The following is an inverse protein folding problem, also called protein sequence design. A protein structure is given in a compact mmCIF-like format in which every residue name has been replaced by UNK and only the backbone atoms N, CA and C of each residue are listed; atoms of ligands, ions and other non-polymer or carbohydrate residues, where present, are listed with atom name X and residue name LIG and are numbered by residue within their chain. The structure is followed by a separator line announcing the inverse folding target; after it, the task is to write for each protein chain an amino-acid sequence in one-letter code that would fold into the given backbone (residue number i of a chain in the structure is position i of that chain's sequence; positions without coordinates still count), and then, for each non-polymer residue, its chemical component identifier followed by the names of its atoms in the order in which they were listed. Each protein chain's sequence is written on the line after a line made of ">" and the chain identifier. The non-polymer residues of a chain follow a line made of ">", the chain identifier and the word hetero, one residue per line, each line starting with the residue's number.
data_IF_606246336280
#
_entry.id   IF_606246336280
#
_cell.length_a   1.000
_cell.length_b   1.000
_cell.length_c   1.000
_cell.angle_alpha   90.00
_cell.angle_beta   90.00
_cell.angle_gamma   90.00
#
_symmetry.space_group_name_H-M   'P 1'
#
loop_
_entity.id
_entity.type
_entity.pdbx_description
1 polymer ?
#
# COMPACT_ATOMS: atom_id res chain seq x y z
N UNK A 1 1.66 -26.04 -27.26
CA UNK A 1 0.77 -24.99 -26.80
C UNK A 1 0.85 -25.05 -24.70
N UNK A 2 1.58 -24.16 -24.42
CA UNK A 2 1.98 -23.57 -23.37
C UNK A 2 0.80 -23.32 -22.27
N UNK A 3 0.05 -24.25 -22.02
CA UNK A 3 -0.67 -23.87 -20.84
C UNK A 3 0.22 -23.14 -19.70
N UNK A 4 -0.14 -21.63 -19.29
CA UNK A 4 0.59 -20.88 -18.82
C UNK A 4 -1.02 -20.50 -17.59
N UNK A 5 -1.33 -20.74 -17.05
CA UNK A 5 -2.50 -20.88 -16.20
C UNK A 5 -2.77 -21.87 -14.73
N UNK A 6 -1.56 -21.52 -13.97
CA UNK A 6 -1.18 -21.87 -12.90
C UNK A 6 -1.28 -20.51 -12.24
N UNK A 7 -2.17 -19.81 -12.09
CA UNK A 7 -2.03 -18.79 -11.29
C UNK A 7 -2.60 -19.08 -9.95
N UNK A 8 -1.20 -19.66 -8.89
CA UNK A 8 -1.24 -20.23 -7.61
C UNK A 8 -1.78 -19.03 -6.86
N UNK A 9 -3.18 -18.71 -6.99
CA UNK A 9 -3.75 -18.11 -5.69
C UNK A 9 -3.32 -17.90 -4.61
N UNK A 10 -1.84 -16.73 -4.17
CA UNK A 10 -1.62 -16.42 -3.22
C UNK A 10 -2.47 -17.02 -1.85
N UNK A 11 -2.08 -18.09 -0.56
CA UNK A 11 -3.04 -18.35 0.58
C UNK A 11 -2.53 -17.05 1.47
N UNK A 12 -3.95 -16.15 1.34
CA UNK A 12 -4.10 -14.70 1.93
C UNK A 12 -4.99 -13.67 1.00
N UNK A 13 -4.87 -13.50 -0.09
CA UNK A 13 -5.53 -12.79 -0.93
C UNK A 13 -7.64 -12.73 -0.38
N UNK A 14 -7.75 -12.63 0.65
CA UNK A 14 -9.09 -12.47 1.70
C UNK A 14 -9.52 -10.69 1.34
N UNK A 15 -10.70 -10.87 1.25
CA UNK A 15 -11.06 -9.17 0.98
C UNK A 15 -10.32 -8.18 1.64
N UNK A 16 -9.75 -8.52 3.14
CA UNK A 16 -9.00 -7.29 3.63
C UNK A 16 -7.47 -6.78 3.08
N UNK A 17 -7.06 -7.81 1.50
CA UNK A 17 -5.81 -7.05 0.92
C UNK A 17 -6.29 -6.52 0.21
N UNK A 18 -7.47 -6.26 -0.80
CA UNK A 18 -8.15 -5.49 -1.74
C UNK A 18 -8.64 -4.18 -0.38
N UNK A 19 -9.28 -4.17 0.33
CA UNK A 19 -8.87 -3.12 1.40
C UNK A 19 -7.89 -2.28 1.31
N UNK A 20 -7.29 -3.07 1.60
CA UNK A 20 -5.92 -2.63 1.95
C UNK A 20 -5.16 -1.41 1.01
N UNK A 21 -5.15 -2.01 -0.19
CA UNK A 21 -4.94 -1.61 -1.64
C UNK A 21 -5.68 -0.15 -1.83
N UNK A 22 -7.00 -0.35 -1.35
CA UNK A 22 -8.23 0.93 -1.79
C UNK A 22 -7.88 1.82 -0.95
N UNK A 23 -7.61 1.10 0.55
CA UNK A 23 -7.13 2.74 1.43
C UNK A 23 -5.75 3.44 1.34
N UNK A 24 -4.67 2.73 0.81
CA UNK A 24 -3.45 3.01 0.47
C UNK A 24 -3.79 3.68 -0.74
N UNK A 25 -4.35 3.98 -1.89
CA UNK A 25 -4.77 4.09 -2.73
C UNK A 25 -5.39 5.55 -3.11
N UNK A 26 -6.47 5.75 -1.77
CA UNK A 26 -7.24 6.92 -1.17
C UNK A 26 -6.50 7.75 -0.32
N UNK A 27 -5.91 7.18 0.60
CA UNK A 27 -4.21 7.58 1.27
C UNK A 27 -3.64 8.72 0.33
N UNK A 28 -2.79 7.77 -0.75
CA UNK A 28 -2.04 8.93 -1.43
C UNK A 28 -2.35 9.78 -2.37
N UNK A 29 -4.00 9.91 -2.76
CA UNK A 29 -4.77 10.86 -3.48
C UNK A 29 -4.78 11.73 -2.63
N UNK A 30 -5.08 11.65 -0.83
CA UNK A 30 -5.16 12.92 -0.29
C UNK A 30 -3.51 13.52 -0.44
N UNK A 31 -2.44 13.11 -0.18
CA UNK A 31 -1.44 13.54 -0.28
C UNK A 31 -0.95 14.37 -1.34
N UNK A 32 -1.25 13.71 -2.48
CA UNK A 32 -1.55 14.45 -3.99
C UNK A 32 -2.32 15.96 -3.82
N UNK A 33 -3.55 15.87 -3.23
CA UNK A 33 -4.38 17.06 -3.05
C UNK A 33 -4.36 17.83 -2.02
N UNK A 34 -3.06 17.81 -0.88
CA UNK A 34 -3.10 18.38 -0.12
C UNK A 34 -1.88 19.85 -0.79
N UNK A 35 -2.71 20.87 -0.16
CA UNK A 35 -1.79 22.12 -0.85
C UNK A 35 -0.51 22.96 -0.06
N UNK A 36 0.65 22.68 -0.30
CA UNK A 36 2.00 23.11 -0.49
C UNK A 36 2.31 23.66 1.40
N UNK A 37 1.01 24.48 1.50
CA UNK A 37 0.81 25.31 2.69
C UNK A 37 0.61 24.94 4.00
N UNK A 38 0.02 23.63 3.47
CA UNK A 38 -0.96 22.74 4.66
C UNK A 38 0.36 21.80 5.20
N UNK A 39 1.24 21.80 3.84
CA UNK A 39 2.66 20.30 4.36
C UNK A 39 3.22 20.96 5.27
N UNK A 40 3.17 20.91 7.23
CA UNK A 40 3.67 21.34 7.96
C UNK A 40 4.67 20.52 8.31
N UNK A 41 6.07 20.38 9.08
CA UNK A 41 7.18 19.40 9.46
C UNK A 41 6.20 18.34 10.02
N UNK A 42 5.06 18.61 11.00
CA UNK A 42 4.40 17.71 11.33
C UNK A 42 3.51 16.63 10.53
N UNK A 43 3.03 17.67 9.59
CA UNK A 43 2.55 16.74 8.12
C UNK A 43 3.38 15.86 7.77
N UNK A 44 4.26 16.30 7.34
CA UNK A 44 5.60 15.34 7.21
C UNK A 44 5.84 13.96 7.72
N UNK A 45 6.06 14.02 9.37
CA UNK A 45 6.44 13.13 10.29
C UNK A 45 5.04 12.52 9.84
N UNK A 46 4.53 12.50 10.29
CA UNK A 46 2.58 11.85 10.07
C UNK A 46 3.02 11.37 8.68
N UNK A 47 2.82 11.63 7.46
CA UNK A 47 2.72 10.89 6.05
C UNK A 47 3.58 9.92 5.83
N UNK A 48 5.42 10.19 6.63
CA UNK A 48 6.01 9.17 6.91
C UNK A 48 6.05 8.03 7.08
N UNK A 49 5.24 8.27 7.98
CA UNK A 49 4.47 6.72 9.39
C UNK A 49 3.64 6.37 9.10
N UNK A 50 2.58 6.66 7.69
CA UNK A 50 1.63 6.11 6.92
C UNK A 50 1.83 5.41 5.89
N UNK A 51 2.73 6.40 5.30
CA UNK A 51 3.37 5.66 3.88
C UNK A 51 4.29 4.41 4.31
N UNK A 52 5.12 4.50 5.32
CA UNK A 52 5.98 3.31 5.76
C UNK A 52 4.75 1.79 6.09
N UNK A 53 3.99 1.97 6.99
CA UNK A 53 2.61 1.17 7.31
C UNK A 53 2.14 0.54 5.75
N UNK A 54 1.93 1.64 4.88
CA UNK A 54 0.99 1.32 3.75
C UNK A 54 1.91 0.30 3.23
N UNK A 55 3.19 1.10 2.57
CA UNK A 55 4.42 0.13 2.22
C UNK A 55 4.86 -0.99 2.24
N UNK A 56 4.59 -1.19 3.66
CA UNK A 56 4.95 -2.55 4.65
C UNK A 56 3.63 -3.68 3.81
N UNK A 57 2.70 -3.29 4.45
CA UNK A 57 1.27 -3.44 4.24
C UNK A 57 1.35 -4.21 2.60
N UNK A 58 1.58 -3.56 1.54
CA UNK A 58 1.32 -3.60 -0.11
C UNK A 58 2.80 -4.50 0.01
N UNK A 59 4.08 -4.74 0.58
CA UNK A 59 4.90 -5.26 0.31
C UNK A 59 4.43 -7.31 0.96
N UNK A 60 3.75 -6.65 1.82
CA UNK A 60 2.92 -8.36 2.78
C UNK A 60 2.10 -9.10 1.48
N UNK A 61 1.25 -7.95 0.93
CA UNK A 61 0.39 -8.46 -0.25
C UNK A 61 0.92 -9.00 -1.33
N UNK A 62 1.68 -8.81 -1.86
CA UNK A 62 2.92 -9.02 -3.06
C UNK A 62 3.88 -10.34 -2.41
N UNK A 63 3.50 -10.69 -1.52
CA UNK A 63 4.52 -11.90 -0.62
C UNK A 63 5.58 -11.53 -0.80
N UNK A 64 6.61 -9.92 -0.34
CA UNK A 64 7.85 -9.40 -0.01
C UNK A 64 7.83 -9.79 1.24
N UNK A 65 8.96 -9.59 1.81
CA UNK A 65 9.34 -9.49 3.28
C UNK A 65 9.26 -8.22 3.46
N UNK A 66 8.58 -7.45 4.37
CA UNK A 66 8.51 -6.04 4.50
C UNK A 66 9.86 -5.63 5.47
N UNK A 67 10.85 -6.22 6.03
CA UNK A 67 11.54 -5.77 6.75
C UNK A 67 12.70 -6.62 6.26
N UNK A 68 12.99 -7.14 4.87
CA UNK A 68 14.39 -7.31 4.27
C UNK A 68 15.07 -6.02 4.36
#
# INVERSE_FOLDING_TARGET
>A
MKDFTDNESLPGAGEDDAEIIAQTLQMLKELDNTPLTEMSPLFYQHWFEQLNMATRDLLRILGHDPDA
#
